data_IF_320002203197
#
_entry.id   IF_320002203197
#
_cell.length_a   1.000
_cell.length_b   1.000
_cell.length_c   1.000
_cell.angle_alpha   90.00
_cell.angle_beta   90.00
_cell.angle_gamma   90.00
#
_symmetry.space_group_name_H-M   'P 1'
#
loop_
_entity.id
_entity.type
_entity.pdbx_description
1 polymer ?
#
# COMPACT_ATOMS: atom_id res chain seq x y z
N UNK A 1 5.81 -18.91 -1.67
CA UNK A 1 5.68 -18.97 -0.71
C UNK A 1 5.76 -17.35 -0.15
N UNK A 2 5.04 -16.26 0.50
CA UNK A 2 4.37 -14.82 -0.01
C UNK A 2 5.68 -14.74 1.04
N UNK A 3 5.96 -15.15 2.12
CA UNK A 3 6.64 -14.27 3.32
C UNK A 3 7.96 -13.77 2.85
N UNK A 4 8.43 -14.16 1.87
CA UNK A 4 9.60 -13.73 1.12
C UNK A 4 8.96 -12.60 0.27
N UNK A 5 8.44 -12.65 -0.45
CA UNK A 5 7.92 -11.29 -1.58
C UNK A 5 7.55 -10.51 -0.69
N UNK A 6 6.91 -10.37 0.38
CA UNK A 6 6.12 -9.81 1.35
C UNK A 6 7.51 -8.82 2.07
N UNK A 7 8.39 -9.36 2.37
CA UNK A 7 9.55 -8.34 2.68
C UNK A 7 10.11 -8.17 1.65
N UNK A 8 10.57 -8.84 0.32
CA UNK A 8 10.45 -7.48 -0.56
C UNK A 8 10.04 -6.09 -0.86
N UNK A 9 8.56 -6.76 -0.82
CA UNK A 9 7.76 -5.53 -0.78
C UNK A 9 6.91 -4.35 0.46
N UNK A 10 7.91 -4.96 1.91
CA UNK A 10 7.68 -3.97 2.85
C UNK A 10 8.81 -3.22 1.97
N UNK A 11 10.28 -3.62 1.73
CA UNK A 11 11.20 -2.72 1.91
C UNK A 11 11.69 -2.03 0.53
N UNK A 12 10.44 -2.16 -0.21
CA UNK A 12 10.45 -0.95 -1.47
C UNK A 12 9.51 0.23 -0.77
N UNK A 13 8.33 -0.74 0.25
CA UNK A 13 7.97 0.52 0.33
C UNK A 13 8.20 1.56 1.36
N UNK A 14 9.01 1.12 2.15
CA UNK A 14 9.80 2.17 3.20
C UNK A 14 10.44 2.66 2.08
N UNK A 15 10.97 2.34 1.17
CA UNK A 15 11.91 2.59 0.49
C UNK A 15 11.75 4.21 0.06
N UNK A 16 10.49 3.74 -0.68
CA UNK A 16 9.29 4.61 -1.36
C UNK A 16 9.33 6.11 -0.46
N UNK A 17 8.38 5.49 0.63
CA UNK A 17 8.17 6.62 2.14
C UNK A 17 9.43 7.60 2.12
N UNK A 18 10.91 6.89 2.52
CA UNK A 18 12.24 7.52 2.86
C UNK A 18 12.57 8.64 1.42
N UNK A 19 12.65 7.54 0.10
CA UNK A 19 12.99 8.38 -1.13
C UNK A 19 12.45 9.14 -1.75
N UNK A 20 10.84 9.10 -1.92
CA UNK A 20 10.06 9.91 -2.69
C UNK A 20 9.04 10.77 -1.66
N UNK A 21 8.53 10.37 -0.51
CA UNK A 21 7.67 11.31 0.26
C UNK A 21 8.90 11.85 1.05
N UNK A 22 9.92 12.01 1.36
CA UNK A 22 10.76 12.20 2.68
C UNK A 22 10.70 12.26 3.92
N UNK A 23 10.41 10.95 4.18
CA UNK A 23 9.75 10.77 5.39
C UNK A 23 11.24 9.78 5.74
N UNK A 24 10.90 10.46 7.22
CA UNK A 24 12.22 9.84 8.27
C UNK A 24 12.10 7.98 8.38
N UNK A 25 13.56 7.46 8.39
CA UNK A 25 13.50 6.26 8.31
C UNK A 25 12.02 5.68 9.63
N UNK A 26 12.61 6.18 10.96
CA UNK A 26 11.26 5.71 11.81
C UNK A 26 9.88 5.85 11.09
N UNK A 27 9.43 7.16 10.75
CA UNK A 27 8.02 7.35 10.29
C UNK A 27 8.32 6.50 9.29
N UNK A 28 8.63 5.85 8.51
CA UNK A 28 8.18 5.47 7.31
C UNK A 28 8.46 3.70 7.93
N UNK A 29 9.06 3.04 8.64
CA UNK A 29 8.58 2.10 9.43
C UNK A 29 7.57 1.78 10.03
N UNK A 30 6.78 2.95 10.56
CA UNK A 30 5.81 3.33 11.57
C UNK A 30 4.87 2.75 10.38
N UNK A 31 4.76 3.33 9.38
CA UNK A 31 3.56 2.81 8.50
C UNK A 31 3.33 1.90 7.77
N UNK A 32 4.88 1.32 7.20
CA UNK A 32 4.99 -0.32 6.87
C UNK A 32 3.98 -1.10 7.88
N UNK A 33 4.57 -0.95 9.44
CA UNK A 33 3.74 -1.32 10.54
C UNK A 33 2.36 -1.76 10.52
N UNK A 34 1.65 -0.32 9.89
CA UNK A 34 -0.16 -0.13 9.83
C UNK A 34 -0.24 -1.05 8.85
N UNK A 35 0.44 -1.34 7.99
CA UNK A 35 -0.47 -1.73 6.22
C UNK A 35 0.13 -3.44 6.95
N UNK A 36 1.30 -3.60 7.62
CA UNK A 36 1.78 -5.16 7.80
C UNK A 36 0.19 -5.41 8.97
N UNK A 37 -0.09 -4.74 9.67
CA UNK A 37 -1.62 -5.13 10.77
C UNK A 37 -2.45 -5.34 10.25
N UNK A 38 -2.65 -4.19 9.50
CA UNK A 38 -4.35 -4.33 8.80
C UNK A 38 -3.78 -5.56 7.18
N UNK A 39 -2.81 -6.11 6.93
CA UNK A 39 -3.02 -7.40 6.18
C UNK A 39 -3.23 -8.20 6.80
N UNK A 40 -2.50 -8.36 8.13
CA UNK A 40 -2.49 -9.61 8.82
C UNK A 40 -4.21 -9.84 9.47
N UNK A 41 -4.84 -8.71 9.78
CA UNK A 41 -6.41 -8.57 10.32
C UNK A 41 -7.09 -9.18 9.36
N UNK A 42 -6.89 -8.57 7.90
CA UNK A 42 -8.03 -8.63 6.38
C UNK A 42 -7.68 -9.76 6.06
N UNK A 43 -6.63 -10.82 6.55
CA UNK A 43 -6.61 -12.51 6.43
C UNK A 43 -7.37 -13.11 7.29
N UNK A 44 -7.16 -12.36 8.72
CA UNK A 44 -7.72 -13.17 9.45
C UNK A 44 -9.15 -12.95 9.49
N UNK A 45 -9.49 -12.07 9.16
CA UNK A 45 -11.03 -11.62 8.96
C UNK A 45 -11.78 -12.24 7.77
N UNK A 46 -10.91 -13.22 6.93
CA UNK A 46 -11.62 -13.52 5.69
C UNK A 46 -11.85 -12.37 4.22
N UNK A 47 -11.03 -11.26 4.34
CA UNK A 47 -11.53 -10.25 3.50
C UNK A 47 -10.61 -10.24 2.38
N UNK A 48 -9.42 -10.76 2.88
CA UNK A 48 -8.26 -10.78 1.35
C UNK A 48 -7.79 -12.16 1.72
N UNK A 49 -7.66 -13.19 0.63
CA UNK A 49 -7.05 -14.14 0.97
C UNK A 49 -5.57 -14.63 0.91
N UNK A 50 -4.85 -13.87 0.72
CA UNK A 50 -3.13 -13.55 0.95
C UNK A 50 -2.81 -12.37 1.25
N UNK A 51 -1.78 -11.88 1.58
CA UNK A 51 -1.30 -10.57 1.53
C UNK A 51 -1.41 -9.24 0.92
N UNK A 52 -2.07 -8.27 1.48
CA UNK A 52 -1.58 -7.30 1.29
C UNK A 52 -1.25 -6.31 0.25
N UNK A 53 0.28 -6.89 0.39
CA UNK A 53 1.57 -6.64 -0.84
C UNK A 53 1.36 -7.46 -1.62
N UNK A 54 0.34 -8.59 -1.72
CA UNK A 54 0.15 -9.42 -3.24
C UNK A 54 -0.68 -8.81 -3.93
N UNK A 55 -1.43 -7.62 -3.38
CA UNK A 55 -2.74 -7.17 -4.85
C UNK A 55 -2.23 -6.16 -5.91
N UNK A 56 -2.19 -6.66 -6.67
CA UNK A 56 -1.39 -5.72 -8.10
C UNK A 56 -2.33 -5.18 -8.55
N UNK A 57 -3.64 -5.38 -8.36
CA UNK A 57 -4.79 -4.39 -9.52
C UNK A 57 -4.98 -3.17 -7.94
N UNK A 58 -4.75 -1.97 -8.67
CA UNK A 58 -5.19 -0.66 -8.14
C UNK A 58 -6.41 -0.78 -7.98
N UNK A 59 -7.31 -0.63 -8.36
CA UNK A 59 -8.21 -0.81 -8.68
C UNK A 59 -9.44 -1.39 -7.63
N UNK A 60 -8.75 -2.59 -7.62
CA UNK A 60 -8.89 -3.47 -6.43
C UNK A 60 -8.32 -2.87 -5.55
N UNK A 61 -7.46 -2.83 -4.85
CA UNK A 61 -6.84 -1.73 -3.38
C UNK A 61 -7.55 -0.57 -3.42
N UNK A 62 -8.31 0.14 -4.42
CA UNK A 62 -8.77 1.17 -4.34
C UNK A 62 -10.18 0.71 -3.79
N UNK A 63 -11.15 -0.22 -3.95
CA UNK A 63 -12.27 -0.18 -3.59
C UNK A 63 -11.80 -0.92 -2.41
N UNK A 64 -11.21 -1.47 -2.19
CA UNK A 64 -11.20 -2.22 -0.41
C UNK A 64 -10.64 -0.56 0.14
N UNK A 65 -9.76 0.12 0.15
CA UNK A 65 -9.23 1.14 0.96
C UNK A 65 -10.65 2.15 1.04
N UNK A 66 -11.54 2.05 -0.11
CA UNK A 66 -12.95 2.68 0.57
C UNK A 66 -14.10 2.12 1.38
N UNK A 67 -14.03 0.75 0.66
CA UNK A 67 -15.00 -0.03 1.94
C UNK A 67 -14.57 0.18 3.65
N UNK A 68 -13.11 -0.15 3.16
CA UNK A 68 -12.82 0.02 4.74
C UNK A 68 -13.00 1.54 5.62
N UNK A 69 -13.13 2.28 5.01
CA UNK A 69 -13.35 3.73 5.71
C UNK A 69 -14.82 4.17 6.26
N UNK A 70 -15.29 2.99 6.53
CA UNK A 70 -16.90 2.79 7.57
C UNK A 70 -16.47 1.31 7.88
N UNK A 71 -15.43 0.49 7.94
CA UNK A 71 -15.19 -0.70 8.96
C UNK A 71 -14.73 -0.48 10.06
N UNK A 72 -15.55 -1.49 11.10
CA UNK A 72 -14.86 -1.02 12.37
C UNK A 72 -13.81 -2.11 12.74
N UNK A 73 -13.50 -2.92 11.65
CA UNK A 73 -12.05 -3.00 11.79
C UNK A 73 -11.01 -2.81 11.44
N UNK A 74 -11.38 -1.89 10.32
CA UNK A 74 -10.22 -0.79 10.31
C UNK A 74 -10.23 0.60 11.01
N UNK A 75 -11.53 0.73 11.60
CA UNK A 75 -11.17 1.70 13.08
C UNK A 75 -10.65 1.46 14.21
N UNK A 76 -10.69 0.12 14.63
CA UNK A 76 -9.67 -0.74 15.77
C UNK A 76 -8.26 -0.78 15.21
N UNK A 77 -7.91 -0.75 14.13
CA UNK A 77 -6.79 -0.99 13.78
C UNK A 77 -6.09 0.45 13.95
N UNK A 78 -7.00 1.40 13.39
CA UNK A 78 -6.62 2.78 13.31
C UNK A 78 -6.36 3.16 14.57
N UNK A 79 -7.07 3.01 15.56
CA UNK A 79 -6.88 4.06 16.84
C UNK A 79 -5.79 2.99 17.85
N UNK A 80 -5.40 1.92 17.33
CA UNK A 80 -3.96 1.12 18.07
C UNK A 80 -3.37 2.41 17.74
N UNK A 81 -2.97 2.18 16.33
CA UNK A 81 -1.72 3.46 15.46
C UNK A 81 -2.09 4.77 15.80
N UNK A 82 -3.12 5.41 16.85
CA UNK A 82 -3.25 6.56 16.65
C UNK A 82 -3.16 7.46 15.65
N UNK A 83 -4.45 7.05 15.05
CA UNK A 83 -4.76 7.04 13.55
C UNK A 83 -4.35 7.26 12.11
N UNK A 84 -2.79 6.51 12.61
CA UNK A 84 -1.60 6.05 11.49
C UNK A 84 -2.11 5.39 10.29
N UNK A 85 -3.32 5.00 10.38
CA UNK A 85 -3.75 3.80 9.70
C UNK A 85 -4.22 4.36 8.04
N UNK A 86 -4.72 5.36 8.56
CA UNK A 86 -5.57 6.24 7.37
C UNK A 86 -3.94 6.97 6.55
N UNK A 87 -3.58 7.63 6.96
CA UNK A 87 -2.20 8.19 6.36
C UNK A 87 -0.84 7.12 5.61
N UNK A 88 -0.77 5.74 6.56
CA UNK A 88 -0.31 4.69 6.09
C UNK A 88 -0.99 4.08 5.05
N UNK A 89 -2.38 4.09 4.79
CA UNK A 89 -3.35 3.07 3.59
C UNK A 89 -3.05 4.51 2.59
N UNK A 90 -3.24 5.74 2.59
CA UNK A 90 -3.04 6.67 1.56
C UNK A 90 -1.42 6.57 0.79
N UNK A 91 -0.96 6.18 1.77
CA UNK A 91 0.70 6.43 1.16
C UNK A 91 1.31 4.97 0.54
N UNK A 92 0.35 4.40 0.93
CA UNK A 92 0.80 2.84 0.17
C UNK A 92 -0.09 2.74 -1.03
N UNK A 93 -1.19 3.24 -1.34
CA UNK A 93 -2.10 3.52 -1.91
C UNK A 93 -1.12 4.23 -3.51
N UNK A 94 -0.78 5.42 -2.81
CA UNK A 94 0.24 6.38 -3.69
C UNK A 94 1.15 5.13 -4.09
N UNK A 95 1.95 4.28 -3.41
CA UNK A 95 2.89 3.44 -3.96
C UNK A 95 2.39 2.32 -5.24
N UNK A 96 1.59 2.39 -4.95
CA UNK A 96 0.86 0.97 -5.78
C UNK A 96 0.80 1.75 -7.17
N UNK A 97 0.10 2.75 -6.83
CA UNK A 97 -0.15 3.55 -8.65
C UNK A 97 0.96 4.07 -8.75
N UNK A 98 2.23 4.60 -8.35
CA UNK A 98 3.55 4.72 -8.68
C UNK A 98 4.22 3.76 -9.58
N UNK A 99 4.41 2.40 -8.83
CA UNK A 99 4.61 1.38 -9.46
C UNK A 99 3.89 0.89 -11.09
N UNK A 100 2.69 0.92 -10.73
CA UNK A 100 1.63 0.62 -11.93
C UNK A 100 1.79 1.54 -13.32
N UNK A 101 2.04 2.77 -12.75
CA UNK A 101 2.06 3.99 -14.01
C UNK A 101 3.83 3.84 -14.06
N UNK A 102 4.57 3.65 -13.62
CA UNK A 102 5.84 3.13 -13.94
C UNK A 102 6.23 1.68 -14.93
N UNK A 103 5.72 1.02 -14.50
CA UNK A 103 5.17 -0.05 -15.15
C UNK A 103 4.27 -0.17 -16.20
N UNK A 104 3.65 0.55 -15.96
CA UNK A 104 3.09 1.07 -17.88
C UNK A 104 3.74 1.90 -18.90
N UNK A 105 4.21 2.70 -18.20
CA UNK A 105 5.27 3.36 -19.05
C UNK A 105 6.55 3.27 -19.41
N UNK A 106 6.98 2.15 -19.24
CA UNK A 106 7.60 1.40 -19.13
C UNK A 106 7.53 0.47 -21.14
N UNK A 107 6.40 -0.25 -20.62
CA UNK A 107 5.98 -1.13 -21.79
C UNK A 107 5.94 0.02 -22.86
N UNK A 108 4.88 1.09 -22.85
CA UNK A 108 4.56 2.28 -23.73
C UNK A 108 5.70 3.00 -24.21
N UNK A 109 6.55 3.20 -23.77
CA UNK A 109 7.32 4.13 -24.09
C UNK A 109 7.52 4.78 -25.13
N UNK A 110 6.46 4.73 -25.38
CA UNK A 110 6.50 6.06 -26.35
C UNK A 110 5.36 6.09 -26.23
N UNK A 111 4.66 6.74 -26.01
CA UNK A 111 3.50 7.41 -26.00
C UNK A 111 3.55 7.98 -25.06
N UNK A 112 3.73 8.21 -25.17
CA UNK A 112 3.53 8.56 -24.91
C UNK A 112 3.09 9.47 -24.17
N UNK A 113 3.52 10.02 -24.70
CA UNK A 113 3.24 10.45 -23.88
C UNK A 113 2.78 11.51 -23.92
N UNK A 114 2.58 11.17 -24.10
CA UNK A 114 1.85 11.76 -24.25
C UNK A 114 1.39 12.08 -23.67
N UNK A 115 1.13 11.91 -23.69
CA UNK A 115 0.22 12.38 -23.40
C UNK A 115 0.39 12.78 -22.53
N UNK A 116 -0.24 13.01 -22.37
CA UNK A 116 -0.38 13.50 -21.94
C UNK A 116 0.17 14.62 -21.36
N UNK A 117 -0.01 14.45 -21.49
CA UNK A 117 -0.15 14.66 -21.43
C UNK A 117 -0.17 15.05 -21.24
#
# INVERSE_FOLDING_TARGET
MSLGDDRIARSKFRNYLINRCGLSYGTATYYVGTINKLSKSLKEAGIIDSSIYEIKNVHYLLDLKTRLATSDLFKVINKHYSGGLTPGLRHYYDFMVTNSESNHNRHHYTRVAFQRD
#
